data_IF_402639289265
#
_entry.id   IF_402639289265
#
_cell.length_a   1.000
_cell.length_b   1.000
_cell.length_c   1.000
_cell.angle_alpha   90.00
_cell.angle_beta   90.00
_cell.angle_gamma   90.00
#
_symmetry.space_group_name_H-M   'P 1'
#
loop_
_entity.id
_entity.type
_entity.pdbx_description
1 polymer ?
#
# COMPACT_ATOMS: atom_id res chain seq x y z
N UNK A 1 -11.78 -15.59 -9.83
CA UNK A 1 -10.52 -15.15 -10.13
C UNK A 1 -11.01 -13.23 -9.38
N UNK A 2 -9.81 -13.47 -8.39
CA UNK A 2 -9.69 -12.14 -7.74
C UNK A 2 -9.04 -10.84 -8.12
N UNK A 3 -9.44 -9.55 -8.14
CA UNK A 3 -9.87 -8.35 -8.86
C UNK A 3 -8.57 -7.44 -9.54
N UNK A 4 -9.43 -6.63 -10.58
CA UNK A 4 -8.44 -5.93 -11.15
C UNK A 4 -7.77 -5.14 -10.31
N UNK A 5 -6.51 -4.41 -11.26
CA UNK A 5 -5.49 -3.22 -11.19
C UNK A 5 -5.82 -2.48 -9.61
N UNK A 6 -4.73 -2.94 -8.68
CA UNK A 6 -4.81 -1.39 -7.72
C UNK A 6 -3.53 -0.88 -7.70
N UNK A 7 -4.09 0.74 -7.74
CA UNK A 7 -3.16 1.86 -8.02
C UNK A 7 -1.88 2.20 -7.67
N UNK A 8 -1.03 2.56 -7.91
CA UNK A 8 0.11 2.97 -7.91
C UNK A 8 0.99 1.74 -7.14
N UNK A 9 1.00 1.55 -6.11
CA UNK A 9 1.55 0.57 -5.07
C UNK A 9 2.04 -0.68 -5.55
N UNK A 10 1.25 -1.55 -6.42
CA UNK A 10 1.98 -2.79 -7.23
C UNK A 10 3.22 -2.28 -7.88
N UNK A 11 3.84 -0.94 -8.38
CA UNK A 11 4.73 -0.76 -9.27
C UNK A 11 5.85 -0.14 -7.98
N UNK A 12 5.70 0.11 -7.00
CA UNK A 12 6.60 0.34 -5.66
C UNK A 12 6.87 -0.29 -4.99
N UNK A 13 6.34 -1.92 -4.77
CA UNK A 13 5.75 -3.13 -4.34
C UNK A 13 7.23 -4.07 -5.67
N UNK A 14 8.53 -4.37 -5.03
CA UNK A 14 9.61 -4.90 -6.28
C UNK A 14 9.20 -5.89 -5.75
N UNK A 15 9.41 -7.03 -4.70
CA UNK A 15 8.84 -8.00 -4.15
C UNK A 15 7.51 -8.61 -4.06
N UNK A 16 6.57 -7.90 -3.94
CA UNK A 16 5.24 -8.54 -4.16
C UNK A 16 4.57 -8.72 -3.55
N UNK A 17 5.01 -8.66 -1.97
CA UNK A 17 4.11 -8.78 -0.71
C UNK A 17 3.35 -8.47 -0.71
N UNK A 18 3.26 -7.21 -1.25
CA UNK A 18 1.73 -6.45 -0.34
C UNK A 18 2.42 -4.83 0.50
N UNK A 19 3.93 -5.17 0.61
CA UNK A 19 4.75 -4.31 1.26
C UNK A 19 5.98 -3.42 0.58
N UNK A 20 5.85 -1.98 1.08
CA UNK A 20 6.76 -1.27 0.47
C UNK A 20 7.86 -0.73 1.23
N UNK A 21 8.78 -1.12 1.27
CA UNK A 21 10.14 -0.96 2.14
C UNK A 21 10.49 0.60 2.27
N UNK A 22 11.22 1.26 3.20
CA UNK A 22 12.13 2.20 2.58
C UNK A 22 13.24 2.38 1.62
N UNK A 23 13.35 1.07 1.39
CA UNK A 23 15.05 0.87 0.22
C UNK A 23 13.80 0.31 -1.07
N UNK A 24 12.50 -0.21 -0.98
CA UNK A 24 11.58 0.38 -2.41
C UNK A 24 11.23 1.33 -2.64
N UNK A 25 10.82 2.12 -1.55
CA UNK A 25 10.34 3.31 -1.90
C UNK A 25 11.15 4.28 -2.85
N UNK A 26 10.92 4.44 -3.78
CA UNK A 26 11.63 5.72 -4.95
C UNK A 26 11.67 7.21 -4.59
N UNK A 27 11.00 7.22 -3.53
CA UNK A 27 10.36 8.49 -3.04
C UNK A 27 10.89 9.37 -1.66
N UNK A 28 11.05 10.53 -1.34
CA UNK A 28 11.54 11.33 -0.27
C UNK A 28 10.96 10.65 0.74
N UNK A 29 11.96 10.11 1.99
CA UNK A 29 11.83 9.53 3.06
C UNK A 29 10.55 10.08 3.74
N UNK A 30 10.40 11.80 3.46
CA UNK A 30 9.49 12.01 4.37
C UNK A 30 8.38 11.98 4.07
N UNK A 31 8.19 11.65 2.51
CA UNK A 31 6.72 11.38 2.20
C UNK A 31 6.28 9.55 2.99
N UNK A 32 7.62 8.75 2.78
CA UNK A 32 7.33 7.32 3.40
C UNK A 32 6.78 7.51 4.77
N UNK A 33 7.23 8.55 6.00
CA UNK A 33 6.90 9.38 7.27
C UNK A 33 5.67 9.39 7.20
N UNK A 34 4.90 10.07 6.53
CA UNK A 34 3.99 10.73 6.24
C UNK A 34 2.69 9.45 6.03
N UNK A 35 3.21 8.48 5.14
CA UNK A 35 2.54 7.55 4.50
C UNK A 35 2.19 6.47 6.01
N UNK A 36 3.53 6.14 6.69
CA UNK A 36 3.55 5.03 7.50
C UNK A 36 2.86 5.26 8.96
N UNK A 37 1.65 5.07 9.20
CA UNK A 37 1.22 5.41 10.06
C UNK A 37 1.70 4.73 11.40
N UNK A 38 1.83 3.73 11.54
CA UNK A 38 2.34 2.70 12.59
C UNK A 38 3.83 2.89 13.00
N UNK A 39 4.34 3.37 11.97
CA UNK A 39 5.68 4.10 12.54
C UNK A 39 7.01 2.72 12.53
N UNK A 40 6.64 1.79 11.52
CA UNK A 40 7.35 0.67 11.57
C UNK A 40 8.38 0.43 10.21
N UNK A 41 8.65 1.58 9.40
CA UNK A 41 9.19 1.40 8.51
C UNK A 41 9.32 0.77 7.20
N UNK A 42 8.03 0.49 6.98
CA UNK A 42 7.26 -0.30 5.43
C UNK A 42 5.81 0.11 5.07
N UNK A 43 5.80 0.46 4.72
CA UNK A 43 4.23 0.62 4.05
C UNK A 43 3.29 -0.30 3.76
N UNK A 44 2.78 -0.81 4.71
CA UNK A 44 1.88 -1.95 4.07
C UNK A 44 0.47 -1.61 2.92
N UNK A 45 0.12 -2.92 2.25
CA UNK A 45 -1.22 -2.62 1.55
C UNK A 45 -2.23 -2.15 2.28
N UNK A 46 -2.48 -1.96 3.16
CA UNK A 46 -3.70 -1.34 3.74
C UNK A 46 -3.54 0.13 4.53
N UNK A 47 -2.12 0.41 4.28
CA UNK A 47 -1.13 2.18 4.32
C UNK A 47 -1.65 2.61 2.89
N UNK A 48 -1.10 1.76 1.96
CA UNK A 48 -0.73 2.58 0.62
C UNK A 48 -1.99 2.76 0.39
N UNK A 49 -2.80 1.98 0.43
CA UNK A 49 -4.41 1.95 -0.08
C UNK A 49 -4.96 3.62 0.31
N UNK A 50 -5.87 4.14 -0.60
CA UNK A 50 -6.58 5.01 0.12
C UNK A 50 -7.62 4.88 0.65
N UNK A 51 -8.28 5.21 1.86
CA UNK A 51 -9.18 4.56 2.78
C UNK A 51 -10.65 3.99 1.88
N UNK A 52 -10.43 2.87 1.31
CA UNK A 52 -11.40 2.21 0.37
C UNK A 52 -12.70 2.67 0.96
N UNK A 53 -13.24 3.73 0.51
CA UNK A 53 -15.08 3.59 0.87
C UNK A 53 -15.42 1.82 0.36
N UNK A 54 -15.79 1.21 1.45
CA UNK A 54 -17.43 0.19 1.20
C UNK A 54 -17.11 -0.18 0.32
N UNK A 55 -15.91 -1.10 -0.21
CA UNK A 55 -16.24 -2.22 -1.11
C UNK A 55 -15.48 -3.92 -1.24
N UNK A 56 -16.56 -3.82 0.22
CA UNK A 56 -16.69 -5.34 0.42
C UNK A 56 -17.89 -5.56 1.93
N UNK A 57 -18.66 -5.69 1.83
CA UNK A 57 -19.90 -6.30 2.90
C UNK A 57 -20.96 -7.09 1.57
N UNK A 58 -20.54 -8.34 2.19
CA UNK A 58 -21.10 -9.37 1.09
C UNK A 58 -22.63 -10.17 1.16
N UNK A 59 -23.21 -10.57 0.26
CA UNK A 59 -24.31 -11.05 0.12
C UNK A 59 -25.78 -11.02 -0.17
N UNK A 60 -25.87 -11.09 -1.32
CA UNK A 60 -27.30 -11.45 -2.10
C UNK A 60 -27.57 -12.60 -2.10
#
# INVERSE_FOLDING_TARGET
MRPPKGGGFEKDDADGDGQVTKEEFSGPSEHFEQLDRNGDGVLSRDEAKPPQGKGQRPSR
#
